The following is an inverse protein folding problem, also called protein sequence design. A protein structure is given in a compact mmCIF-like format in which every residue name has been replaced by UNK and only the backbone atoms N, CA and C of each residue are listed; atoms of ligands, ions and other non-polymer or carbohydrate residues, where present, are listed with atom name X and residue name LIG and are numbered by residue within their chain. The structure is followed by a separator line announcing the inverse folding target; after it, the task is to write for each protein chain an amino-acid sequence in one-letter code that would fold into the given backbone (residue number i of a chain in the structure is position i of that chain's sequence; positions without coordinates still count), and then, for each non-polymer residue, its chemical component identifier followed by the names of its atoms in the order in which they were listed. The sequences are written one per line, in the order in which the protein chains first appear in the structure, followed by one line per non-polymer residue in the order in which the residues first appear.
data_IF_482979131928
#
_entry.id   IF_482979131928
#
_cell.length_a   1.000
_cell.length_b   1.000
_cell.length_c   1.000
_cell.angle_alpha   90.00
_cell.angle_beta   90.00
_cell.angle_gamma   90.00
#
_symmetry.space_group_name_H-M   'P 1'
#
loop_
_entity.id
_entity.type
_entity.pdbx_description
1 polymer ?
#
# COMPACT_ATOMS: atom_id res chain seq x y z
N UNK A 1 -23.15 15.30 42.28
CA UNK A 1 -22.74 16.16 42.95
C UNK A 1 -22.17 16.66 43.57
N UNK A 2 -20.77 17.82 42.93
CA UNK A 2 -19.76 17.88 43.73
C UNK A 2 -18.87 17.55 45.20
N UNK A 3 -17.63 17.59 44.86
CA UNK A 3 -16.23 18.08 44.66
C UNK A 3 -15.70 18.72 46.05
N UNK A 4 -14.78 18.39 46.26
CA UNK A 4 -13.78 19.21 46.72
C UNK A 4 -12.76 18.96 47.22
N UNK A 5 -11.29 18.50 46.50
CA UNK A 5 -10.19 19.21 46.73
C UNK A 5 -9.57 20.10 48.13
N UNK A 6 -8.57 19.70 47.95
CA UNK A 6 -7.33 19.89 49.47
C UNK A 6 -6.05 19.34 49.00
N UNK A 7 -5.73 20.62 48.66
CA UNK A 7 -3.91 20.20 48.37
C UNK A 7 -3.36 20.34 49.67
N UNK A 8 -2.34 20.02 49.75
CA UNK A 8 -1.34 20.54 51.10
C UNK A 8 0.21 20.19 50.97
N UNK A 9 1.18 21.40 51.02
CA UNK A 9 2.63 21.31 50.74
C UNK A 9 3.72 20.73 51.86
N UNK A 10 4.23 20.04 51.61
CA UNK A 10 6.10 20.34 52.32
C UNK A 10 5.54 20.91 53.50
N UNK A 11 6.82 20.18 53.95
CA UNK A 11 8.06 20.55 55.28
C UNK A 11 8.71 19.33 55.76
N UNK A 12 10.00 20.02 55.66
CA UNK A 12 11.40 19.67 55.66
C UNK A 12 11.23 19.31 57.50
N UNK A 13 11.78 18.49 57.66
CA UNK A 13 12.44 18.35 59.15
C UNK A 13 14.04 17.27 59.02
N UNK A 14 14.88 18.14 59.51
CA UNK A 14 16.23 17.60 59.69
C UNK A 14 16.46 17.27 60.84
N UNK A 15 16.85 15.70 61.23
CA UNK A 15 17.50 15.17 62.92
C UNK A 15 18.72 14.51 62.43
N UNK A 16 19.80 14.91 62.71
CA UNK A 16 21.10 14.64 62.78
C UNK A 16 20.92 13.87 63.92
N UNK A 17 22.09 12.66 63.67
CA UNK A 17 22.43 11.99 64.82
C UNK A 17 23.57 10.84 64.02
N UNK A 18 24.81 10.62 63.75
CA UNK A 18 25.94 10.83 64.61
C UNK A 18 26.50 9.61 64.46
N UNK A 19 27.28 9.35 63.71
CA UNK A 19 28.33 7.88 63.61
C UNK A 19 29.43 7.90 62.75
N UNK A 20 30.92 8.50 63.29
CA UNK A 20 32.24 8.57 63.02
C UNK A 20 32.59 7.57 61.78
N UNK A 21 32.92 8.94 60.67
CA UNK A 21 33.62 8.77 59.31
C UNK A 21 35.00 9.03 59.84
N UNK A 22 36.23 8.15 59.80
CA UNK A 22 37.31 8.89 59.78
C UNK A 22 37.99 8.58 58.15
N UNK A 23 38.69 9.96 58.20
CA UNK A 23 39.06 10.38 56.87
C UNK A 23 39.42 9.73 55.27
N UNK A 24 39.20 10.02 54.48
CA UNK A 24 39.33 9.43 52.57
C UNK A 24 41.14 9.95 52.73
N UNK A 25 41.78 8.54 52.37
CA UNK A 25 43.18 8.31 51.21
C UNK A 25 42.53 8.60 49.93
N UNK A 26 42.79 9.50 49.39
CA UNK A 26 42.63 9.24 47.48
C UNK A 26 43.61 7.86 47.11
N UNK A 27 42.73 7.01 46.58
CA UNK A 27 43.21 6.11 45.41
C UNK A 27 42.00 6.32 44.16
N UNK A 28 42.41 6.90 43.59
CA UNK A 28 42.21 6.48 42.44
C UNK A 28 42.38 5.46 41.39
N UNK A 29 41.38 4.48 41.16
CA UNK A 29 41.88 3.53 40.27
C UNK A 29 40.41 2.50 40.10
N UNK A 30 40.09 2.07 39.02
CA UNK A 30 39.29 1.54 38.45
C UNK A 30 37.72 1.10 38.26
N UNK A 31 37.34 2.85 37.19
CA UNK A 31 36.92 2.39 36.60
C UNK A 31 36.76 1.85 35.27
N UNK A 32 36.31 0.18 35.09
CA UNK A 32 36.68 -0.94 34.50
C UNK A 32 35.52 0.01 33.01
N UNK A 33 36.60 0.55 31.90
CA UNK A 33 36.07 1.00 30.53
C UNK A 33 35.10 -0.49 29.80
N UNK A 34 33.69 0.02 30.33
CA UNK A 34 33.16 -0.65 28.67
C UNK A 34 33.72 -1.30 27.98
N UNK A 35 33.73 -2.60 27.60
CA UNK A 35 35.16 -3.24 26.09
C UNK A 35 34.36 -2.07 25.24
N UNK A 36 35.35 -1.42 24.78
CA UNK A 36 35.11 -0.74 23.26
C UNK A 36 34.97 -1.58 22.40
N UNK A 37 33.32 -1.45 21.76
CA UNK A 37 32.74 -2.22 20.55
C UNK A 37 33.98 -2.19 19.32
N UNK A 38 34.93 -3.45 19.62
CA UNK A 38 35.43 -3.59 18.37
C UNK A 38 34.75 -3.26 16.97
N UNK A 39 35.13 -2.26 16.40
CA UNK A 39 34.46 -1.58 14.87
C UNK A 39 35.24 -2.43 14.14
N UNK A 40 34.22 -3.32 13.57
CA UNK A 40 34.64 -4.28 12.49
C UNK A 40 35.01 -3.51 11.28
N UNK A 41 35.82 -4.07 10.44
CA UNK A 41 36.61 -3.68 9.08
C UNK A 41 35.69 -2.87 8.07
N UNK A 42 34.66 -3.64 7.77
CA UNK A 42 33.19 -3.25 7.50
C UNK A 42 32.59 -2.13 8.05
N UNK A 43 32.64 -2.13 8.91
CA UNK A 43 31.93 -0.89 10.17
C UNK A 43 32.91 -0.04 9.80
N UNK A 44 34.33 0.09 10.10
CA UNK A 44 34.92 0.97 9.54
C UNK A 44 35.23 1.71 8.09
N UNK A 45 35.21 0.70 7.24
CA UNK A 45 35.00 1.28 6.14
C UNK A 45 33.77 2.16 5.48
N UNK A 46 32.83 2.13 6.25
CA UNK A 46 30.95 2.67 5.48
C UNK A 46 31.36 3.51 6.44
N UNK A 47 32.39 4.02 7.65
CA UNK A 47 32.31 4.81 8.39
C UNK A 47 33.50 5.75 7.90
N UNK A 48 33.67 5.75 7.02
CA UNK A 48 34.92 6.24 6.57
C UNK A 48 34.84 6.61 5.63
N UNK A 49 33.69 6.23 4.73
CA UNK A 49 33.41 6.83 2.98
C UNK A 49 32.50 8.19 3.16
N UNK A 50 32.41 9.04 2.06
CA UNK A 50 31.56 10.22 1.41
C UNK A 50 30.35 9.37 1.33
N UNK A 51 28.87 9.40 2.21
CA UNK A 51 27.44 9.00 1.97
C UNK A 51 27.22 9.43 0.44
N UNK A 52 28.12 9.25 -0.36
CA UNK A 52 27.21 10.16 -1.92
C UNK A 52 28.01 8.36 -2.43
N UNK A 53 26.86 8.36 -3.76
CA UNK A 53 27.44 6.87 -4.74
C UNK A 53 28.74 7.50 -5.28
N UNK A 54 29.44 8.52 -5.40
CA UNK A 54 30.58 8.50 -5.97
C UNK A 54 31.73 8.16 -4.84
N UNK A 55 31.30 8.83 -3.42
CA UNK A 55 31.65 8.47 -2.57
C UNK A 55 32.18 6.53 -1.74
N UNK A 56 30.58 6.12 -1.98
CA UNK A 56 30.72 4.81 -1.88
C UNK A 56 31.45 3.63 -2.88
N UNK A 57 31.26 4.45 -4.23
CA UNK A 57 32.44 3.32 -5.12
C UNK A 57 34.21 3.12 -4.60
N UNK A 58 33.82 4.30 -3.97
CA UNK A 58 35.66 4.55 -3.45
C UNK A 58 35.71 3.34 -2.30
N UNK A 59 35.16 2.88 -1.78
CA UNK A 59 35.17 2.20 -0.73
C UNK A 59 35.67 0.62 -1.45
N UNK A 60 35.38 0.64 -2.92
CA UNK A 60 35.93 -0.92 -4.10
C UNK A 60 36.93 -0.62 -4.24
N UNK A 61 37.89 -1.80 -3.80
CA UNK A 61 39.47 -1.90 -4.11
C UNK A 61 39.77 -1.74 -5.88
N UNK A 62 38.89 -3.33 -6.37
CA UNK A 62 38.53 -3.15 -7.36
C UNK A 62 37.20 -3.50 -7.93
N UNK A 63 36.19 -2.82 -8.45
CA UNK A 63 34.89 -2.83 -8.80
C UNK A 63 34.82 -4.36 -9.59
N UNK A 64 35.27 -4.81 -9.72
CA UNK A 64 35.05 -6.15 -10.62
C UNK A 64 35.49 -7.38 -10.11
N UNK A 65 35.98 -7.22 -8.95
CA UNK A 65 35.92 -8.14 -7.61
C UNK A 65 35.87 -7.81 -6.06
N UNK A 66 34.68 -7.32 -6.00
CA UNK A 66 33.77 -6.41 -4.78
C UNK A 66 34.30 -7.41 -3.76
N UNK A 67 35.33 -7.65 -2.64
CA UNK A 67 34.96 -8.48 -1.47
C UNK A 67 34.22 -8.67 -0.71
N UNK A 68 33.65 -9.60 0.24
CA UNK A 68 33.13 -9.37 1.59
C UNK A 68 33.02 -8.47 2.56
N UNK A 69 33.81 -8.02 2.67
CA UNK A 69 34.05 -6.86 3.45
C UNK A 69 33.86 -5.83 3.17
N UNK A 70 33.79 -5.64 1.66
CA UNK A 70 33.12 -4.24 0.93
C UNK A 70 31.70 -4.15 0.89
N UNK A 71 31.47 -5.58 0.42
CA UNK A 71 29.98 -5.19 0.68
C UNK A 71 29.21 -5.41 1.88
N UNK A 72 29.77 -5.98 2.29
CA UNK A 72 29.05 -5.96 3.77
C UNK A 72 29.00 -4.44 4.30
N UNK A 73 30.35 -4.23 4.33
CA UNK A 73 29.94 -2.18 4.36
C UNK A 73 28.61 -1.51 3.66
N UNK A 74 28.73 -1.74 2.40
CA UNK A 74 27.74 -1.33 1.66
C UNK A 74 26.38 -1.60 2.46
N UNK A 75 26.11 -2.59 3.08
CA UNK A 75 24.72 -3.30 3.65
C UNK A 75 24.69 -2.01 4.87
N UNK A 76 25.92 -2.39 5.26
CA UNK A 76 26.01 -1.55 6.62
C UNK A 76 25.49 -0.08 6.39
N UNK A 77 25.74 0.32 5.52
CA UNK A 77 25.39 1.81 5.16
C UNK A 77 24.07 2.20 4.31
N UNK A 78 23.38 1.20 4.64
CA UNK A 78 21.61 1.07 4.57
C UNK A 78 20.76 1.79 5.70
N UNK A 79 21.97 1.56 7.11
CA UNK A 79 20.88 1.99 8.43
C UNK A 79 21.78 4.00 8.42
N UNK A 80 22.14 4.12 7.55
CA UNK A 80 22.51 5.96 7.16
C UNK A 80 21.25 6.12 6.09
N UNK A 81 20.57 5.60 5.72
CA UNK A 81 19.36 5.96 4.63
C UNK A 81 18.29 6.56 4.90
N UNK A 82 17.41 7.29 5.02
CA UNK A 82 16.21 7.63 5.03
C UNK A 82 15.28 6.60 4.32
N UNK A 83 13.66 7.10 5.45
CA UNK A 83 12.45 6.60 5.41
C UNK A 83 11.24 7.08 4.94
N UNK A 84 10.89 6.63 3.30
CA UNK A 84 9.67 7.71 3.89
C UNK A 84 8.64 7.82 4.88
N UNK A 85 8.54 9.03 5.71
CA UNK A 85 7.27 9.01 6.58
C UNK A 85 6.04 8.30 6.49
N UNK A 86 5.63 8.44 5.34
CA UNK A 86 4.21 8.05 5.25
C UNK A 86 3.81 6.11 4.69
N UNK A 87 5.07 5.57 4.60
CA UNK A 87 5.49 4.12 4.50
C UNK A 87 6.47 3.43 4.84
N UNK A 88 7.46 4.27 5.67
CA UNK A 88 8.14 3.64 6.28
C UNK A 88 8.75 2.43 5.72
N UNK A 89 9.45 2.92 4.42
CA UNK A 89 10.17 2.01 3.39
C UNK A 89 11.38 2.91 3.04
N UNK A 90 12.50 2.30 2.88
CA UNK A 90 13.82 2.86 2.67
C UNK A 90 13.41 3.66 1.15
N UNK A 91 14.05 5.49 0.73
CA UNK A 91 13.92 6.43 -0.08
C UNK A 91 14.85 5.08 -0.92
N UNK A 92 14.26 5.57 -2.10
CA UNK A 92 15.04 4.46 -3.25
C UNK A 92 16.17 5.33 -3.57
N UNK A 93 16.39 6.72 -3.44
CA UNK A 93 17.24 7.46 -4.14
C UNK A 93 18.81 7.09 -2.51
N UNK A 94 18.58 6.74 -1.66
CA UNK A 94 19.74 6.33 -0.78
C UNK A 94 20.81 6.10 -1.38
N UNK A 95 22.17 6.18 -1.21
CA UNK A 95 23.06 5.90 -1.85
C UNK A 95 23.38 4.49 -1.78
N UNK A 96 22.82 3.88 -0.86
CA UNK A 96 23.84 2.49 -0.36
C UNK A 96 22.95 1.72 -1.06
N UNK A 97 21.75 1.98 -1.20
CA UNK A 97 20.77 1.59 -2.42
C UNK A 97 21.02 1.31 -3.71
N UNK A 98 21.26 2.56 -4.28
CA UNK A 98 21.47 2.67 -5.52
C UNK A 98 22.53 1.99 -6.08
N UNK A 99 23.62 2.30 -5.09
CA UNK A 99 25.08 1.51 -5.72
C UNK A 99 25.31 -0.61 -5.20
N UNK A 100 24.21 -0.80 -4.30
CA UNK A 100 23.78 -2.15 -4.10
C UNK A 100 23.36 -2.46 -5.62
N UNK A 101 22.13 -1.97 -5.71
CA UNK A 101 21.23 -2.19 -7.58
C UNK A 101 22.58 -2.76 -8.47
N UNK A 102 23.13 -1.83 -8.66
CA UNK A 102 24.41 -2.05 -9.55
C UNK A 102 25.33 -3.65 -9.19
N UNK A 103 25.42 -3.18 -8.11
CA UNK A 103 26.28 -4.60 -8.06
C UNK A 103 25.65 -5.94 -7.87
N UNK A 104 24.30 -6.18 -8.04
CA UNK A 104 23.31 -6.80 -8.17
C UNK A 104 22.68 -6.82 -9.31
N UNK A 105 23.02 -5.79 -10.30
CA UNK A 105 22.49 -6.59 -11.64
C UNK A 105 23.64 -6.84 -12.73
N UNK A 106 23.12 -8.55 -12.82
CA UNK A 106 24.30 -8.54 -13.76
C UNK A 106 24.96 -8.35 -15.24
N UNK A 107 23.83 -7.33 -15.48
CA UNK A 107 24.10 -6.38 -17.28
C UNK A 107 24.95 -5.55 -16.76
N UNK A 108 25.29 -4.98 -15.38
CA UNK A 108 26.62 -3.73 -15.13
C UNK A 108 27.73 -4.30 -15.13
N UNK A 109 28.80 -4.58 -16.17
CA UNK A 109 30.13 -5.44 -15.80
C UNK A 109 31.09 -4.30 -15.32
N UNK A 110 30.36 -3.16 -14.69
CA UNK A 110 31.50 -2.31 -13.60
C UNK A 110 31.41 -2.77 -12.23
N UNK A 111 30.81 -3.56 -12.03
CA UNK A 111 30.65 -4.29 -10.80
C UNK A 111 30.34 -5.30 -10.46
N UNK A 112 31.14 -6.46 -10.08
CA UNK A 112 30.98 -7.83 -10.27
C UNK A 112 31.42 -8.25 -8.51
N UNK A 113 31.04 -8.85 -7.70
CA UNK A 113 31.19 -9.66 -6.30
C UNK A 113 32.80 -10.67 -6.59
N UNK A 114 33.59 -10.28 -5.97
CA UNK A 114 34.56 -11.74 -5.60
C UNK A 114 33.73 -13.02 -6.08
N UNK A 115 34.69 -14.33 -6.34
CA UNK A 115 34.02 -15.50 -6.53
C UNK A 115 34.51 -15.91 -4.85
N UNK A 116 33.21 -16.55 -4.23
CA UNK A 116 32.90 -16.81 -3.03
C UNK A 116 32.19 -15.97 -1.95
N UNK A 117 31.58 -15.01 -2.33
CA UNK A 117 30.91 -14.11 -1.43
C UNK A 117 29.29 -14.65 -1.13
N UNK A 118 29.11 -14.94 -0.20
CA UNK A 118 27.60 -15.11 0.00
C UNK A 118 27.04 -14.39 0.28
N UNK A 119 26.18 -13.52 0.22
CA UNK A 119 24.95 -12.32 -0.04
C UNK A 119 24.26 -12.72 1.29
N UNK A 120 23.63 -14.03 1.05
CA UNK A 120 22.75 -14.54 2.19
C UNK A 120 23.41 -15.15 3.04
N UNK A 121 24.61 -15.43 3.44
CA UNK A 121 25.38 -16.06 4.93
C UNK A 121 25.88 -14.67 5.12
N UNK A 122 26.48 -13.36 4.29
CA UNK A 122 26.02 -12.25 5.29
C UNK A 122 25.42 -11.56 5.72
N UNK A 123 24.01 -11.79 5.23
CA UNK A 123 22.66 -10.88 5.52
C UNK A 123 22.51 -11.95 6.77
N UNK A 124 22.06 -13.12 6.60
CA UNK A 124 22.13 -13.46 7.83
C UNK A 124 22.86 -13.32 9.20
N UNK A 125 24.11 -13.45 9.03
CA UNK A 125 25.20 -13.15 9.91
C UNK A 125 24.86 -11.32 10.10
N UNK A 126 24.60 -10.93 9.66
CA UNK A 126 24.48 -8.83 9.82
C UNK A 126 22.87 -8.83 10.52
N UNK A 127 21.93 -9.65 10.39
CA UNK A 127 20.68 -9.47 11.10
C UNK A 127 21.03 -9.59 12.48
N UNK A 128 21.20 -9.94 13.27
CA UNK A 128 21.06 -9.85 15.40
C UNK A 128 21.70 -8.30 15.16
N UNK A 129 22.80 -7.59 14.38
CA UNK A 129 23.27 -6.90 15.03
C UNK A 129 23.17 -5.02 14.24
N UNK A 130 22.04 -5.84 12.99
CA UNK A 130 21.96 -4.85 12.14
C UNK A 130 21.03 -3.66 12.85
N UNK A 131 20.78 -2.41 12.43
CA UNK A 131 19.98 -1.73 12.59
C UNK A 131 18.22 -1.98 11.78
N UNK A 132 17.32 -1.41 12.45
CA UNK A 132 16.04 -1.63 11.64
C UNK A 132 15.85 -1.32 10.19
N UNK A 133 16.55 -0.09 9.87
CA UNK A 133 16.58 0.09 8.49
C UNK A 133 17.56 -1.32 7.47
N UNK A 134 18.35 -1.50 8.10
CA UNK A 134 19.10 -2.90 7.59
C UNK A 134 18.64 -4.00 7.43
N UNK A 135 17.50 -4.50 8.89
CA UNK A 135 16.75 -5.21 8.89
C UNK A 135 15.33 -5.43 7.91
N UNK A 136 15.03 -3.97 7.74
CA UNK A 136 14.03 -4.04 6.89
C UNK A 136 14.27 -4.51 5.38
N UNK A 137 15.69 -3.99 5.08
CA UNK A 137 16.25 -4.30 3.67
C UNK A 137 16.45 -6.13 3.62
N UNK A 138 17.51 -6.63 5.02
CA UNK A 138 17.52 -8.08 4.88
C UNK A 138 15.88 -8.79 4.43
N UNK A 139 15.06 -8.16 5.14
CA UNK A 139 13.45 -9.05 5.17
C UNK A 139 12.85 -8.83 3.65
N UNK A 140 12.84 -7.86 3.29
CA UNK A 140 12.47 -7.67 1.91
C UNK A 140 13.54 -8.39 0.77
N UNK A 141 14.49 -8.77 0.83
CA UNK A 141 15.11 -9.53 0.04
C UNK A 141 15.63 -10.90 0.30
N UNK A 142 14.53 -11.36 1.20
CA UNK A 142 14.22 -12.92 1.37
C UNK A 142 13.41 -13.22 0.50
N UNK A 143 12.77 -12.59 -0.06
CA UNK A 143 11.94 -12.46 -1.22
C UNK A 143 11.64 -13.71 -2.19
N UNK A 144 10.67 -14.83 -2.59
CA UNK A 144 10.74 -15.91 -3.62
C UNK A 144 9.95 -15.37 -4.37
N UNK A 145 9.79 -16.14 -5.65
CA UNK A 145 8.71 -16.13 -6.35
C UNK A 145 7.53 -17.21 -6.23
N UNK A 146 8.12 -18.26 -5.61
CA UNK A 146 7.52 -19.32 -4.94
C UNK A 146 6.77 -18.85 -3.38
N UNK A 147 7.08 -18.01 -3.09
CA UNK A 147 6.33 -17.63 -2.10
C UNK A 147 7.49 -18.10 -0.91
N UNK A 148 7.32 -17.97 0.71
CA UNK A 148 7.61 -18.33 1.83
C UNK A 148 6.95 -20.04 1.61
N UNK A 149 8.45 -20.55 2.32
CA UNK A 149 8.08 -21.70 3.33
C UNK A 149 7.03 -21.85 4.75
N UNK A 150 6.96 -23.02 5.05
CA UNK A 150 5.77 -22.38 6.54
C UNK A 150 7.59 -22.28 7.32
N UNK A 151 8.64 -23.00 7.28
CA UNK A 151 9.37 -23.26 8.63
C UNK A 151 10.13 -21.74 7.84
N UNK A 152 10.30 -21.13 6.50
CA UNK A 152 10.96 -20.13 6.02
C UNK A 152 10.11 -19.28 7.44
N UNK A 153 8.53 -19.00 7.45
CA UNK A 153 8.15 -17.58 7.79
C UNK A 153 8.02 -18.31 9.35
N UNK A 154 8.32 -19.57 9.85
CA UNK A 154 8.29 -19.53 11.40
C UNK A 154 9.30 -18.78 11.79
N UNK A 155 10.66 -19.30 11.23
CA UNK A 155 11.98 -19.15 11.40
C UNK A 155 12.20 -17.20 11.42
N UNK A 156 11.55 -16.46 10.26
CA UNK A 156 11.64 -15.30 10.79
C UNK A 156 10.57 -14.52 11.53
N UNK A 157 9.59 -14.85 11.98
CA UNK A 157 8.75 -14.32 12.87
C UNK A 157 9.24 -15.08 14.46
N UNK A 158 10.44 -15.82 14.36
CA UNK A 158 10.98 -16.07 16.13
C UNK A 158 12.14 -15.21 15.87
N UNK A 159 12.68 -14.87 14.90
CA UNK A 159 13.96 -13.93 15.03
C UNK A 159 13.35 -12.51 15.04
N UNK A 160 11.89 -11.76 14.41
CA UNK A 160 11.32 -10.52 14.86
C UNK A 160 10.86 -10.67 15.86
N UNK A 161 10.12 -11.43 16.60
CA UNK A 161 9.44 -11.54 17.47
C UNK A 161 9.19 -9.99 18.73
N UNK A 162 10.75 -9.81 19.18
CA UNK A 162 11.13 -9.20 19.68
C UNK A 162 11.11 -7.81 19.10
N UNK A 163 11.38 -7.68 18.07
CA UNK A 163 11.29 -5.98 17.42
C UNK A 163 10.37 -5.12 17.38
N UNK A 164 10.22 -3.75 17.40
CA UNK A 164 9.48 -3.03 18.08
C UNK A 164 9.78 -2.03 16.98
N UNK A 165 10.72 -1.77 15.80
CA UNK A 165 11.07 -1.20 15.21
C UNK A 165 9.30 -0.99 13.71
N UNK A 166 8.97 0.42 14.00
CA UNK A 166 7.95 0.17 12.65
C UNK A 166 8.53 -0.18 11.35
N UNK A 167 9.82 0.46 10.89
CA UNK A 167 10.50 0.00 9.83
C UNK A 167 10.38 -1.25 9.36
N UNK A 168 11.04 -2.21 10.50
CA UNK A 168 11.19 -3.80 10.64
C UNK A 168 10.09 -4.74 10.68
N UNK A 169 9.11 -4.24 11.25
CA UNK A 169 7.63 -4.35 11.41
C UNK A 169 6.75 -4.58 9.83
N UNK A 170 7.18 -3.67 9.60
CA UNK A 170 6.40 -3.03 8.41
C UNK A 170 6.94 -4.10 6.98
N UNK A 171 8.23 -4.21 7.31
CA UNK A 171 8.73 -4.94 6.01
C UNK A 171 8.76 -6.61 6.13
N UNK A 172 8.16 -6.71 7.51
CA UNK A 172 7.80 -8.22 7.97
C UNK A 172 6.30 -8.49 7.29
N UNK A 173 5.54 -7.43 7.25
CA UNK A 173 3.91 -7.28 7.13
C UNK A 173 4.00 -7.84 5.75
N UNK A 174 4.73 -6.58 4.83
CA UNK A 174 5.23 -6.69 3.30
C UNK A 174 5.50 -7.88 3.16
N UNK A 175 6.64 -8.72 3.29
CA UNK A 175 6.48 -9.95 2.80
C UNK A 175 5.93 -10.75 3.28
N UNK A 176 4.98 -10.61 4.06
CA UNK A 176 3.69 -12.17 4.64
C UNK A 176 3.02 -11.43 3.86
N UNK A 177 2.69 -10.71 2.66
CA UNK A 177 1.26 -10.43 2.54
C UNK A 177 0.53 -11.49 1.73
N UNK A 178 1.47 -12.09 0.84
CA UNK A 178 0.56 -13.23 -0.04
C UNK A 178 1.04 -14.18 0.65
N UNK A 179 1.01 -14.82 2.09
CA UNK A 179 1.50 -15.71 2.60
C UNK A 179 0.04 -16.22 3.77
N UNK A 180 -0.84 -15.40 3.48
CA UNK A 180 -2.09 -15.15 4.48
C UNK A 180 -2.89 -16.61 4.51
N UNK A 181 -2.61 -17.45 3.57
CA UNK A 181 -2.65 -19.00 3.60
C UNK A 181 -2.20 -19.70 5.09
N UNK A 182 -0.94 -19.52 5.33
CA UNK A 182 -0.16 -19.62 6.58
C UNK A 182 -0.69 -19.66 8.15
N UNK A 183 -0.72 -19.85 8.61
CA UNK A 183 -2.05 -19.75 9.93
C UNK A 183 -0.46 -18.63 10.86
N UNK A 184 0.70 -19.09 10.76
CA UNK A 184 1.35 -18.04 11.56
C UNK A 184 1.66 -16.23 10.90
N UNK A 185 1.58 -16.56 9.50
CA UNK A 185 2.03 -15.18 8.77
C UNK A 185 0.39 -14.07 9.00
N UNK A 186 -0.75 -15.12 8.65
CA UNK A 186 -1.99 -14.34 9.15
C UNK A 186 -1.95 -13.42 10.30
N UNK A 187 -1.63 -14.92 11.42
CA UNK A 187 -1.32 -14.39 12.90
C UNK A 187 -0.61 -13.10 13.18
N UNK A 188 0.22 -13.36 12.68
CA UNK A 188 1.33 -11.78 12.66
C UNK A 188 0.42 -10.71 11.98
N UNK A 189 0.09 -10.58 11.25
CA UNK A 189 -0.52 -9.77 10.30
C UNK A 189 -2.08 -8.94 11.03
N UNK A 190 -2.90 -9.88 11.80
CA UNK A 190 -4.02 -9.57 11.97
C UNK A 190 -3.34 -9.03 13.49
N UNK A 191 -2.21 -9.19 14.04
CA UNK A 191 -1.89 -9.05 15.22
C UNK A 191 -1.54 -7.60 14.98
N UNK A 192 -0.88 -7.19 13.88
CA UNK A 192 -0.49 -4.98 13.60
C UNK A 192 -1.73 -4.70 12.98
N UNK A 193 -3.01 -5.42 13.03
CA UNK A 193 -4.10 -4.61 11.97
C UNK A 193 -4.96 -3.85 13.42
N UNK A 194 -4.35 -3.57 14.64
CA UNK A 194 -4.54 -2.75 16.07
C UNK A 194 -3.32 -2.32 16.30
N UNK A 195 -2.07 -2.20 15.53
CA UNK A 195 -1.09 -1.22 16.05
C UNK A 195 -1.30 0.00 16.95
N UNK A 196 -0.36 0.99 17.14
CA UNK A 196 -0.45 2.25 17.15
C UNK A 196 -0.47 3.43 16.07
N UNK A 197 1.00 2.41 15.40
CA UNK A 197 1.08 3.19 14.52
C UNK A 197 -0.23 2.84 13.54
N UNK A 198 -0.95 4.14 12.39
CA UNK A 198 -1.62 3.98 11.74
C UNK A 198 -1.18 3.44 10.09
N UNK A 199 0.31 3.70 10.16
CA UNK A 199 1.10 2.86 9.05
C UNK A 199 1.03 1.80 8.89
N UNK A 200 1.38 0.95 10.56
CA UNK A 200 1.65 -0.14 9.97
C UNK A 200 0.02 -1.07 10.25
N UNK A 201 -0.71 -0.50 10.47
CA UNK A 201 -2.30 -0.88 10.50
C UNK A 201 -2.74 -0.84 8.78
N UNK A 202 -2.78 -0.09 8.37
CA UNK A 202 -2.47 0.37 6.70
C UNK A 202 -1.78 -0.45 6.02
N UNK A 203 -0.55 -0.94 6.15
CA UNK A 203 -0.16 -2.16 5.86
C UNK A 203 -0.81 -3.34 6.10
N UNK A 204 -1.24 -3.84 7.48
CA UNK A 204 -2.08 -4.71 7.65
C UNK A 204 -3.35 -4.48 6.46
N UNK A 205 -3.80 -3.72 6.87
CA UNK A 205 -5.28 -3.60 5.92
C UNK A 205 -4.95 -3.72 4.10
N UNK A 206 -3.79 -3.75 4.09
CA UNK A 206 -3.45 -4.01 2.85
C UNK A 206 -2.68 -5.36 2.19
N UNK A 207 -2.63 -6.03 3.56
CA UNK A 207 -2.54 -7.40 3.52
C UNK A 207 -3.50 -8.28 3.70
N UNK A 208 -4.08 -7.97 4.47
CA UNK A 208 -5.71 -8.59 4.84
C UNK A 208 -6.45 -8.60 3.62
N UNK A 209 -6.57 -6.79 3.13
CA UNK A 209 -7.29 -6.98 1.78
C UNK A 209 -6.73 -7.56 0.54
N UNK A 210 -6.14 -8.53 0.44
CA UNK A 210 -5.65 -8.80 -1.00
C UNK A 210 -5.99 -10.13 -1.15
N UNK A 211 -5.90 -10.49 -2.55
CA UNK A 211 -6.72 -12.10 -3.22
C UNK A 211 -5.99 -13.07 -2.81
N UNK A 212 -4.68 -13.18 -1.88
CA UNK A 212 -4.15 -14.08 -1.07
C UNK A 212 -4.87 -14.43 -0.06
N UNK A 213 -5.59 -13.56 0.86
CA UNK A 213 -6.20 -13.69 1.84
C UNK A 213 -8.14 -14.15 1.84
N UNK A 214 -7.83 -14.52 0.53
CA UNK A 214 -9.98 -14.98 -0.17
C UNK A 214 -9.53 -16.01 0.78
N UNK A 215 -10.88 -16.70 2.08
CA UNK A 215 -11.03 -17.85 2.32
C UNK A 215 -10.06 -18.09 3.90
N UNK A 216 -9.74 -16.80 4.21
CA UNK A 216 -8.83 -16.93 5.51
C UNK A 216 -9.65 -16.68 6.52
N UNK A 217 -9.86 -17.51 7.39
CA UNK A 217 -10.90 -17.03 8.57
C UNK A 217 -10.18 -16.01 9.06
N UNK A 218 -11.30 -14.86 9.53
CA UNK A 218 -10.86 -13.57 10.62
C UNK A 218 -10.59 -12.72 9.75
N UNK A 219 -10.03 -12.59 8.28
CA UNK A 219 -10.06 -11.67 7.34
C UNK A 219 -11.34 -10.65 6.68
N UNK A 220 -12.21 -11.44 6.39
CA UNK A 220 -13.29 -10.24 6.98
C UNK A 220 -14.04 -9.51 7.87
N UNK A 221 -13.97 -10.10 8.82
CA UNK A 221 -14.33 -9.45 9.92
C UNK A 221 -13.01 -8.36 10.09
N UNK A 222 -11.99 -8.55 9.77
CA UNK A 222 -10.77 -7.54 10.26
C UNK A 222 -10.66 -5.99 9.30
N UNK A 223 -11.13 -6.65 7.91
CA UNK A 223 -11.09 -6.05 7.40
C UNK A 223 -12.22 -4.97 7.26
N UNK A 224 -13.60 -5.44 7.97
CA UNK A 224 -14.67 -4.90 8.39
C UNK A 224 -14.26 -3.69 9.66
N UNK A 225 -13.57 -4.22 10.23
CA UNK A 225 -13.33 -3.64 11.54
C UNK A 225 -12.03 -2.17 11.20
N UNK A 226 -11.06 -2.54 10.17
CA UNK A 226 -10.13 -1.70 9.39
C UNK A 226 -10.98 -0.52 9.02
N UNK A 227 -12.03 -0.78 8.11
CA UNK A 227 -12.84 -0.28 7.72
C UNK A 227 -13.68 0.86 8.50
N UNK A 228 -13.35 0.75 9.56
CA UNK A 228 -14.32 1.56 11.12
C UNK A 228 -12.80 2.71 11.44
N UNK A 229 -11.57 2.63 11.15
CA UNK A 229 -10.57 2.85 11.63
C UNK A 229 -10.23 4.75 11.71
N UNK A 230 -9.96 5.37 12.88
CA UNK A 230 -10.14 6.81 12.92
C UNK A 230 -8.69 7.19 11.64
N UNK A 231 -8.02 6.73 11.48
CA UNK A 231 -6.86 7.21 10.10
C UNK A 231 -7.71 6.71 9.02
N UNK A 232 -8.07 7.75 7.95
CA UNK A 232 -8.58 7.48 6.68
C UNK A 232 -7.72 7.22 6.19
N UNK A 233 -6.63 6.82 5.96
CA UNK A 233 -5.67 5.87 5.04
C UNK A 233 -5.99 4.77 5.17
N UNK A 234 -6.00 4.41 6.66
CA UNK A 234 -6.21 2.88 6.62
C UNK A 234 -7.79 2.67 6.30
N UNK A 235 -8.97 3.36 6.61
CA UNK A 235 -10.14 3.27 5.83
C UNK A 235 -10.03 2.96 4.70
N UNK A 236 -9.23 3.75 3.79
CA UNK A 236 -9.10 3.62 2.11
C UNK A 236 -8.80 2.48 1.52
N UNK A 237 -7.62 2.14 2.33
CA UNK A 237 -7.10 0.76 2.04
C UNK A 237 -7.95 -0.72 2.21
N UNK A 238 -8.44 -0.23 3.61
CA UNK A 238 -9.39 -1.34 3.97
C UNK A 238 -10.66 -1.67 2.80
N UNK A 239 -11.06 -0.50 2.46
CA UNK A 239 -12.41 -0.52 1.26
C UNK A 239 -11.83 -0.95 0.01
N UNK A 240 -10.64 -0.47 -0.71
CA UNK A 240 -10.06 -1.24 -1.51
C UNK A 240 -9.80 -2.38 -1.74
N UNK A 241 -9.35 -3.01 -0.61
CA UNK A 241 -9.07 -4.73 -0.79
C UNK A 241 -9.86 -5.26 0.00
N UNK A 242 -11.18 -4.65 0.52
CA UNK A 242 -12.57 -5.73 0.80
C UNK A 242 -13.28 -6.50 -0.33
N UNK A 243 -12.82 -5.90 -1.49
CA UNK A 243 -13.71 -6.22 -2.53
C UNK A 243 -12.70 -7.34 -3.44
N UNK A 244 -11.00 -7.45 -2.39
CA UNK A 244 -10.30 -8.73 -2.97
C UNK A 244 -10.13 -10.00 -2.28
N UNK A 245 -11.21 -9.97 -1.38
CA UNK A 245 -11.77 -11.25 -0.46
C UNK A 245 -12.77 -11.54 -1.12
N UNK A 246 -13.66 -10.88 -2.23
CA UNK A 246 -15.02 -11.28 -2.58
C UNK A 246 -16.15 -11.96 -1.48
N UNK A 247 -16.41 -11.78 -0.55
CA UNK A 247 -17.02 -11.75 -0.28
C UNK A 247 -18.27 -10.84 0.35
N UNK A 248 -19.35 -10.92 0.57
CA UNK A 248 -20.73 -10.75 0.79
C UNK A 248 -20.99 -9.38 1.85
N UNK A 249 -20.49 -10.30 3.09
CA UNK A 249 -20.16 -9.64 4.08
C UNK A 249 -19.79 -7.84 4.27
N UNK A 250 -19.34 -7.58 3.19
CA UNK A 250 -18.46 -6.14 3.19
C UNK A 250 -19.56 -5.20 2.84
N UNK A 251 -20.41 -6.00 2.10
CA UNK A 251 -20.91 -4.78 1.53
C UNK A 251 -21.97 -4.02 2.75
N UNK A 252 -22.45 -4.36 3.68
CA UNK A 252 -22.83 -3.47 4.14
C UNK A 252 -22.22 -1.88 4.85
N UNK A 253 -20.99 -2.00 4.96
CA UNK A 253 -19.37 -1.23 5.81
C UNK A 253 -19.59 -0.76 4.67
N UNK A 254 -19.24 -1.44 3.19
CA UNK A 254 -18.86 -0.18 2.33
C UNK A 254 -20.03 0.83 2.29
N UNK A 255 -21.25 0.38 2.04
CA UNK A 255 -22.56 1.17 1.30
C UNK A 255 -22.34 2.64 2.03
N UNK A 256 -22.21 1.72 3.83
CA UNK A 256 -22.69 2.92 4.55
C UNK A 256 -21.26 3.71 4.59
N UNK A 257 -19.88 3.64 4.18
CA UNK A 257 -19.24 4.79 4.14
C UNK A 257 -19.78 5.44 2.73
N UNK A 258 -19.85 4.79 2.03
CA UNK A 258 -20.78 5.72 0.56
C UNK A 258 -22.17 5.85 0.74
N UNK A 259 -22.62 5.88 1.49
CA UNK A 259 -23.77 7.17 2.16
C UNK A 259 -23.38 8.22 3.27
N UNK A 260 -22.43 8.34 3.37
CA UNK A 260 -21.44 9.77 4.22
C UNK A 260 -20.50 10.25 3.04
N UNK A 261 -21.19 11.44 3.13
CA UNK A 261 -20.55 12.60 2.09
C UNK A 261 -19.26 13.16 2.59
N UNK A 262 -18.95 12.99 3.92
CA UNK A 262 -17.68 13.03 4.48
C UNK A 262 -16.81 12.41 4.48
N UNK A 263 -17.24 11.47 3.87
CA UNK A 263 -16.18 10.41 3.64
C UNK A 263 -15.64 10.21 2.10
N UNK A 264 -15.94 11.06 1.06
CA UNK A 264 -15.89 11.11 -0.11
C UNK A 264 -14.57 11.13 -0.32
N UNK A 265 -13.36 11.25 -0.03
CA UNK A 265 -11.58 11.19 -0.10
C UNK A 265 -11.93 9.31 -0.45
N UNK A 266 -12.71 8.84 0.48
CA UNK A 266 -12.55 7.17 0.32
C UNK A 266 -13.27 6.41 -0.80
N UNK A 267 -14.31 7.33 -1.03
CA UNK A 267 -15.31 6.43 -1.61
C UNK A 267 -15.12 6.03 -2.89
N UNK A 268 -14.01 6.19 -3.90
CA UNK A 268 -13.41 5.64 -4.77
C UNK A 268 -12.81 4.30 -4.73
N UNK A 269 -12.16 3.99 -3.30
CA UNK A 269 -11.33 3.33 -3.20
C UNK A 269 -12.74 1.99 -2.94
N UNK A 270 -14.08 2.69 -2.01
CA UNK A 270 -14.54 1.56 -1.97
C UNK A 270 -15.53 1.23 -3.06
N UNK A 271 -15.83 1.91 -4.08
CA UNK A 271 -16.05 1.41 -5.29
C UNK A 271 -15.52 0.64 -6.27
N UNK A 272 -14.24 1.05 -6.07
CA UNK A 272 -13.10 -0.19 -7.11
C UNK A 272 -13.34 -1.35 -6.03
N UNK A 273 -13.74 -1.60 -5.04
CA UNK A 273 -13.37 -2.34 -4.14
C UNK A 273 -14.97 -3.18 -4.42
N UNK A 274 -16.41 -2.55 -4.38
CA UNK A 274 -17.37 -3.17 -4.98
C UNK A 274 -17.31 -3.67 -6.14
N UNK A 275 -16.73 -2.91 -7.21
CA UNK A 275 -16.32 -3.50 -8.53
C UNK A 275 -15.35 -4.59 -9.00
N UNK A 276 -14.42 -4.58 -8.23
CA UNK A 276 -13.61 -5.79 -7.84
C UNK A 276 -14.85 -7.38 -7.80
N UNK A 277 -15.73 -6.85 -6.63
CA UNK A 277 -16.71 -8.37 -6.40
C UNK A 277 -17.56 -8.47 -7.56
N UNK A 278 -17.82 -7.71 -8.78
CA UNK A 278 -18.79 -8.39 -9.76
C UNK A 278 -18.40 -8.09 -11.10
N UNK A 279 -17.30 -7.27 -11.24
CA UNK A 279 -16.72 -7.49 -12.31
C UNK A 279 -15.46 -7.67 -12.73
N UNK A 280 -14.39 -7.39 -11.68
CA UNK A 280 -12.54 -8.38 -11.43
C UNK A 280 -12.11 -8.13 -12.63
N UNK A 281 -12.11 -7.03 -13.40
CA UNK A 281 -10.87 -6.68 -14.88
C UNK A 281 -9.65 -7.08 -13.90
N UNK A 282 -8.90 -7.41 -15.37
CA UNK A 282 -9.01 -7.94 -16.13
C UNK A 282 -9.61 -9.77 -16.24
N UNK A 283 -10.03 -10.77 -15.54
CA UNK A 283 -10.76 -12.02 -15.07
C UNK A 283 -11.77 -12.11 -15.76
N UNK A 284 -12.62 -11.23 -14.69
CA UNK A 284 -14.28 -11.31 -14.63
C UNK A 284 -14.84 -12.39 -14.31
N UNK A 285 -14.16 -13.13 -13.08
CA UNK A 285 -14.44 -14.42 -12.25
C UNK A 285 -15.36 -14.01 -11.57
N UNK A 286 -15.35 -12.74 -10.87
CA UNK A 286 -16.43 -12.30 -9.44
C UNK A 286 -17.79 -11.86 -9.84
N UNK A 287 -18.93 -12.02 -9.43
CA UNK A 287 -20.22 -12.50 -9.67
C UNK A 287 -21.13 -11.60 -8.24
N UNK A 288 -20.43 -11.27 -7.64
CA UNK A 288 -21.63 -10.45 -6.89
C UNK A 288 -22.90 -9.59 -7.22
N UNK A 289 -24.04 -10.22 -7.15
CA UNK A 289 -24.78 -8.73 -7.52
C UNK A 289 -25.34 -8.00 -6.56
N UNK A 290 -24.77 -8.35 -5.46
CA UNK A 290 -25.33 -7.78 -3.78
C UNK A 290 -24.28 -6.13 -3.83
N UNK A 291 -23.05 -6.49 -4.34
CA UNK A 291 -21.92 -5.31 -4.94
C UNK A 291 -22.32 -4.47 -6.07
N UNK A 292 -23.21 -5.50 -7.18
CA UNK A 292 -23.12 -3.98 -8.47
C UNK A 292 -24.56 -3.88 -7.84
N UNK A 293 -25.22 -4.21 -7.12
CA UNK A 293 -26.63 -3.33 -6.82
C UNK A 293 -26.13 -2.06 -5.98
N UNK A 294 -25.07 -1.99 -5.08
CA UNK A 294 -24.72 -1.02 -4.42
C UNK A 294 -23.99 -0.17 -4.65
N UNK A 295 -23.19 -0.27 -6.00
CA UNK A 295 -22.33 0.56 -6.83
C UNK A 295 -23.24 1.05 -7.77
N UNK A 296 -24.34 0.60 -8.49
CA UNK A 296 -25.80 1.30 -9.76
C UNK A 296 -26.25 2.36 -8.05
N UNK A 297 -26.91 1.77 -6.47
CA UNK A 297 -27.41 2.60 -5.93
C UNK A 297 -26.55 3.73 -5.97
N UNK A 298 -24.90 3.65 -5.70
CA UNK A 298 -24.02 4.92 -5.27
C UNK A 298 -24.38 5.79 -6.73
N UNK A 299 -23.98 5.25 -8.01
CA UNK A 299 -24.28 6.51 -8.78
C UNK A 299 -25.48 6.74 -8.89
N UNK A 300 -26.88 6.44 -8.93
CA UNK A 300 -27.85 7.34 -8.56
C UNK A 300 -28.38 7.96 -7.88
N UNK A 301 -27.32 8.40 -6.86
CA UNK A 301 -27.39 9.32 -5.72
C UNK A 301 -27.80 10.76 -6.21
N UNK A 302 -28.55 11.29 -5.43
CA UNK A 302 -28.76 12.95 -5.88
C UNK A 302 -29.18 13.67 -4.64
N UNK A 303 -28.87 14.84 -4.32
CA UNK A 303 -28.36 15.74 -5.58
C UNK A 303 -26.21 14.98 -5.66
N UNK A 304 -26.00 15.74 -6.62
CA UNK A 304 -24.42 15.39 -6.87
C UNK A 304 -23.94 16.50 -6.31
N UNK A 305 -22.43 16.11 -6.76
CA UNK A 305 -21.45 17.42 -6.61
C UNK A 305 -20.31 16.80 -7.00
N UNK A 306 -19.37 17.72 -6.92
CA UNK A 306 -17.72 17.77 -7.48
C UNK A 306 -17.03 16.20 -7.13
N UNK A 307 -17.50 15.73 -5.78
CA UNK A 307 -16.86 14.45 -4.82
C UNK A 307 -18.14 13.47 -5.03
N UNK A 308 -19.38 13.58 -5.21
CA UNK A 308 -19.78 12.49 -5.84
C UNK A 308 -20.81 12.72 -6.61
N UNK A 309 -21.10 11.21 -7.21
CA UNK A 309 -19.99 10.42 -7.28
C UNK A 309 -18.28 10.37 -7.49
N UNK A 310 -17.62 9.46 -6.97
CA UNK A 310 -15.85 9.84 -7.07
C UNK A 310 -15.80 9.77 -8.35
N UNK A 311 -15.02 10.85 -8.83
CA UNK A 311 -15.11 10.76 -10.29
C UNK A 311 -14.30 10.05 -11.06
N UNK A 312 -12.99 9.33 -10.23
CA UNK A 312 -12.40 8.29 -10.98
C UNK A 312 -12.90 6.80 -10.97
N UNK A 313 -14.16 6.62 -9.99
CA UNK A 313 -14.50 5.39 -10.15
C UNK A 313 -15.93 5.23 -11.05
N UNK A 314 -15.97 6.09 -11.92
CA UNK A 314 -17.57 6.07 -12.68
C UNK A 314 -17.08 5.32 -13.97
N UNK A 315 -15.55 4.93 -14.47
CA UNK A 315 -15.05 4.69 -16.07
C UNK A 315 -14.67 3.40 -15.27
N UNK A 316 -15.45 2.48 -14.96
CA UNK A 316 -14.81 1.37 -14.26
C UNK A 316 -14.81 0.23 -15.50
N UNK A 317 -15.61 0.34 -16.14
CA UNK A 317 -16.71 -0.61 -17.27
C UNK A 317 -15.80 -0.10 -18.78
N UNK A 318 -15.12 1.23 -18.63
CA UNK A 318 -14.30 1.57 -20.00
C UNK A 318 -13.15 0.44 -20.39
N UNK A 319 -12.95 -0.63 -19.73
CA UNK A 319 -12.16 -1.61 -20.13
C UNK A 319 -12.57 -2.87 -19.86
N UNK A 320 -12.46 -3.76 -20.57
CA UNK A 320 -12.62 -4.76 -21.12
C UNK A 320 -11.82 -6.17 -21.32
N UNK A 321 -11.90 -7.71 -21.50
CA UNK A 321 -11.03 -8.54 -21.60
C UNK A 321 -11.37 -9.27 -22.55
N UNK A 322 -11.12 -9.14 -23.77
CA UNK A 322 -11.97 -10.05 -24.84
C UNK A 322 -11.66 -11.29 -25.04
N UNK A 323 -11.10 -11.70 -23.87
CA UNK A 323 -11.06 -13.52 -23.58
C UNK A 323 -12.11 -13.56 -22.72
N UNK A 324 -12.10 -13.09 -21.66
CA UNK A 324 -13.45 -13.26 -20.48
C UNK A 324 -14.44 -12.67 -20.28
N UNK A 325 -14.78 -11.79 -21.03
CA UNK A 325 -15.67 -10.26 -21.05
C UNK A 325 -17.26 -11.04 -21.56
N UNK A 326 -17.17 -12.14 -22.68
CA UNK A 326 -18.26 -12.93 -23.29
C UNK A 326 -18.72 -13.80 -21.86
N UNK A 327 -17.76 -14.63 -21.24
CA UNK A 327 -18.30 -15.72 -20.46
C UNK A 327 -18.78 -15.32 -18.81
N UNK A 328 -18.53 -13.52 -19.00
CA UNK A 328 -18.78 -12.96 -17.50
C UNK A 328 -20.37 -12.30 -18.02
N UNK A 329 -20.35 -11.62 -19.24
CA UNK A 329 -21.76 -11.76 -20.12
C UNK A 329 -23.22 -13.00 -19.99
N UNK A 330 -22.47 -13.91 -19.89
CA UNK A 330 -23.24 -15.23 -19.85
C UNK A 330 -23.90 -14.87 -18.85
N UNK A 331 -22.81 -15.34 -17.46
CA UNK A 331 -22.98 -15.62 -16.01
C UNK A 331 -23.47 -14.61 -15.11
N UNK A 332 -23.16 -13.29 -15.48
CA UNK A 332 -23.51 -12.07 -14.26
C UNK A 332 -25.05 -11.50 -15.15
N UNK A 333 -26.08 -12.28 -14.72
CA UNK A 333 -27.33 -12.72 -15.46
C UNK A 333 -27.94 -11.19 -14.21
N UNK A 334 -27.67 -10.55 -13.63
CA UNK A 334 -27.99 -9.61 -12.74
C UNK A 334 -27.37 -7.88 -12.97
N UNK A 335 -26.76 -8.42 -14.23
CA UNK A 335 -26.16 -7.08 -15.02
C UNK A 335 -27.42 -6.60 -16.06
N UNK A 336 -27.92 -5.22 -15.74
CA UNK A 336 -28.76 -4.52 -16.91
C UNK A 336 -28.22 -3.60 -17.32
N UNK A 337 -27.23 -3.52 -18.49
CA UNK A 337 -26.53 -2.47 -19.37
C UNK A 337 -27.53 -1.71 -19.70
N UNK A 338 -28.66 -1.44 -19.65
CA UNK A 338 -29.54 -0.32 -20.45
C UNK A 338 -30.12 0.29 -19.21
N UNK A 339 -30.08 0.06 -17.88
CA UNK A 339 -30.13 0.66 -16.99
C UNK A 339 -28.77 1.25 -16.08
N UNK A 340 -27.46 0.50 -16.42
CA UNK A 340 -26.34 1.42 -15.79
C UNK A 340 -26.20 2.29 -17.03
N UNK A 341 -25.58 2.03 -18.44
CA UNK A 341 -26.19 3.19 -19.17
C UNK A 341 -26.84 4.27 -18.97
N UNK A 342 -28.19 4.12 -18.27
CA UNK A 342 -29.35 5.15 -17.89
C UNK A 342 -28.11 5.95 -16.92
N UNK A 343 -28.15 5.70 -15.94
CA UNK A 343 -27.13 6.19 -14.91
C UNK A 343 -25.91 7.48 -15.23
N UNK A 344 -25.43 6.11 -16.35
CA UNK A 344 -23.53 6.61 -16.88
C UNK A 344 -24.69 8.46 -17.58
N UNK A 345 -25.54 7.84 -18.38
CA UNK A 345 -26.21 8.91 -18.56
C UNK A 345 -26.57 10.49 -18.58
N UNK A 346 -27.24 9.93 -17.25
CA UNK A 346 -27.61 10.84 -16.02
C UNK A 346 -26.41 11.68 -15.37
N UNK A 347 -25.34 11.07 -15.01
CA UNK A 347 -24.24 11.30 -14.85
C UNK A 347 -23.46 12.27 -15.79
N UNK A 348 -23.43 12.23 -17.17
CA UNK A 348 -23.34 12.77 -18.20
C UNK A 348 -23.29 13.95 -18.28
N UNK A 349 -24.85 13.88 -17.73
CA UNK A 349 -25.62 15.42 -18.39
C UNK A 349 -25.81 16.28 -16.65
N UNK A 350 -25.38 15.59 -15.85
CA UNK A 350 -25.24 16.50 -14.78
C UNK A 350 -24.54 17.47 -14.38
N UNK A 351 -24.62 18.75 -14.22
CA UNK A 351 -23.51 19.66 -14.27
C UNK A 351 -23.12 20.05 -12.94
N UNK A 352 -23.64 19.32 -11.72
CA UNK A 352 -22.89 19.82 -10.75
C UNK A 352 -21.76 18.23 -10.32
N UNK A 353 -22.21 17.35 -11.39
CA UNK A 353 -21.09 16.22 -10.67
C UNK A 353 -19.68 16.80 -11.98
N UNK A 354 -18.70 15.92 -11.26
CA UNK A 354 -17.39 15.98 -11.60
C UNK A 354 -17.20 16.01 -13.06
N UNK A 355 -16.64 17.01 -13.93
CA UNK A 355 -16.69 16.75 -15.23
C UNK A 355 -15.56 15.73 -15.62
N UNK A 356 -14.58 15.42 -14.83
CA UNK A 356 -14.03 14.40 -14.92
C UNK A 356 -15.03 12.54 -15.16
N UNK A 357 -15.65 13.17 -14.43
CA UNK A 357 -16.49 11.80 -13.65
C UNK A 357 -17.66 11.41 -15.34
N UNK A 358 -18.03 12.87 -15.24
CA UNK A 358 -19.23 12.84 -16.48
C UNK A 358 -18.25 12.45 -17.81
N UNK A 359 -17.33 13.15 -18.45
CA UNK A 359 -16.16 12.51 -19.25
C UNK A 359 -15.97 10.74 -19.24
N UNK A 360 -15.39 10.06 -18.09
CA UNK A 360 -15.87 8.86 -17.81
C UNK A 360 -17.15 8.00 -18.10
N UNK A 361 -18.19 8.64 -18.10
CA UNK A 361 -19.40 7.94 -17.99
C UNK A 361 -19.61 8.20 -19.68
N UNK A 362 -18.78 9.03 -20.43
CA UNK A 362 -18.94 9.31 -21.73
C UNK A 362 -18.38 7.87 -22.33
N UNK A 363 -17.29 7.18 -21.73
CA UNK A 363 -16.39 6.67 -21.85
C UNK A 363 -17.20 5.23 -21.79
N UNK A 364 -17.90 4.91 -20.92
CA UNK A 364 -18.65 3.86 -20.70
C UNK A 364 -19.75 3.87 -21.67
N UNK A 365 -20.38 5.01 -21.94
CA UNK A 365 -21.28 5.09 -22.68
C UNK A 365 -20.95 4.04 -24.34
N UNK A 366 -19.90 4.81 -24.92
CA UNK A 366 -19.28 4.28 -26.20
C UNK A 366 -19.16 2.82 -26.07
N UNK A 367 -18.54 2.27 -24.94
CA UNK A 367 -18.30 1.34 -25.29
C UNK A 367 -19.26 0.14 -24.39
N UNK A 368 -20.02 0.38 -24.12
CA UNK A 368 -21.32 -0.26 -23.89
C UNK A 368 -22.33 -0.35 -24.39
N UNK A 369 -22.97 0.90 -24.46
CA UNK A 369 -23.55 1.76 -25.53
C UNK A 369 -24.21 1.42 -27.18
N UNK A 370 -24.95 2.25 -27.92
CA UNK A 370 -24.42 2.10 -28.85
C UNK A 370 -24.23 3.63 -29.47
N UNK A 371 -23.80 3.48 -30.97
CA UNK A 371 -23.64 4.94 -31.52
C UNK A 371 -24.71 5.61 -31.34
N UNK A 372 -26.00 5.54 -32.18
CA UNK A 372 -27.61 6.49 -31.36
C UNK A 372 -27.33 6.67 -29.95
N UNK A 373 -27.44 6.11 -28.80
CA UNK A 373 -27.27 6.58 -27.43
C UNK A 373 -26.22 7.25 -28.02
N UNK A 374 -24.98 7.58 -27.99
CA UNK A 374 -24.25 8.57 -28.11
C UNK A 374 -24.22 9.62 -28.74
N UNK A 375 -25.16 9.72 -29.59
CA UNK A 375 -25.27 11.15 -30.47
C UNK A 375 -26.57 11.51 -29.76
N UNK A 376 -27.40 10.71 -29.32
CA UNK A 376 -28.73 11.15 -28.50
C UNK A 376 -28.08 12.43 -26.98
N UNK A 377 -27.14 11.37 -26.51
CA UNK A 377 -26.38 12.52 -25.44
C UNK A 377 -25.71 13.73 -25.92
N UNK A 378 -24.90 13.49 -27.47
CA UNK A 378 -24.39 15.04 -27.89
C UNK A 378 -25.21 16.04 -27.48
N UNK A 379 -26.56 15.34 -28.53
CA UNK A 379 -27.74 16.47 -28.56
C UNK A 379 -28.58 17.12 -27.77
N UNK A 380 -28.18 16.29 -26.24
CA UNK A 380 -29.21 16.74 -25.15
C UNK A 380 -27.98 17.48 -24.66
N UNK A 381 -26.16 17.38 -24.45
CA UNK A 381 -25.44 18.40 -24.10
C UNK A 381 -25.27 19.76 -24.90
N UNK A 382 -25.63 19.89 -26.15
CA UNK A 382 -25.70 20.98 -27.18
C UNK A 382 -26.67 22.26 -26.19
N UNK A 383 -27.68 21.76 -26.07
CA UNK A 383 -28.55 22.53 -25.63
C UNK A 383 -28.60 22.91 -23.96
N UNK A 384 -26.70 22.43 -23.11
CA UNK A 384 -26.77 22.68 -21.98
C UNK A 384 -25.72 23.54 -21.80
N UNK A 385 -25.49 24.61 -21.27
CA UNK A 385 -24.52 25.86 -20.34
C UNK A 385 -23.79 25.30 -19.00
N UNK A 386 -22.76 25.72 -19.37
CA UNK A 386 -21.86 25.65 -18.17
C UNK A 386 -20.13 25.22 -18.07
N UNK A 387 -19.47 25.39 -17.33
CA UNK A 387 -18.52 25.45 -17.13
C UNK A 387 -17.04 24.10 -18.13
N UNK A 388 -18.02 23.24 -17.83
CA UNK A 388 -17.06 21.96 -18.24
C UNK A 388 -18.59 21.21 -19.15
N UNK A 389 -19.20 22.04 -19.59
CA UNK A 389 -20.05 21.21 -20.53
C UNK A 389 -19.33 20.81 -21.75
N UNK A 390 -18.51 21.95 -22.33
CA UNK A 390 -17.54 22.04 -23.56
C UNK A 390 -16.84 20.54 -23.39
N UNK A 391 -16.55 20.14 -22.84
CA UNK A 391 -15.68 18.80 -22.31
C UNK A 391 -15.53 18.12 -22.39
N UNK A 392 -17.67 17.35 -21.85
CA UNK A 392 -18.54 16.12 -22.27
C UNK A 392 -18.66 16.21 -24.05
N UNK A 393 -18.85 17.50 -24.18
CA UNK A 393 -19.22 17.43 -25.80
C UNK A 393 -18.16 17.02 -26.26
N UNK A 394 -17.03 17.10 -26.30
CA UNK A 394 -15.57 17.13 -27.15
C UNK A 394 -15.13 15.50 -26.90
N UNK A 395 -15.82 14.93 -25.93
CA UNK A 395 -15.39 13.77 -25.61
C UNK A 395 -16.34 12.85 -26.29
N UNK A 396 -17.64 13.15 -26.61
CA UNK A 396 -18.57 12.49 -26.94
C UNK A 396 -18.33 12.47 -28.90
N UNK A 397 -17.92 13.69 -28.78
CA UNK A 397 -17.55 14.24 -30.63
C UNK A 397 -16.43 12.99 -31.13
N UNK A 398 -15.10 13.04 -30.06
CA UNK A 398 -13.75 12.08 -30.65
C UNK A 398 -14.45 10.34 -30.05
N UNK A 399 -15.05 9.94 -29.53
CA UNK A 399 -16.09 8.49 -29.39
C UNK A 399 -16.43 8.44 -30.73
N UNK A 400 -17.27 9.47 -30.97
CA UNK A 400 -18.62 9.24 -32.60
C UNK A 400 -17.09 8.65 -33.61
N UNK A 401 -16.09 9.35 -33.46
CA UNK A 401 -15.46 9.50 -34.72
C UNK A 401 -14.04 8.66 -34.60
N UNK A 402 -14.18 7.58 -33.35
CA UNK A 402 -13.02 6.31 -33.19
C UNK A 402 -13.61 5.45 -33.67
N UNK A 403 -15.10 5.11 -33.31
CA UNK A 403 -16.42 4.40 -33.51
C UNK A 403 -16.52 4.55 -35.44
N UNK A 404 -16.26 5.29 -36.07
CA UNK A 404 -16.86 5.75 -37.06
C UNK A 404 -15.58 5.05 -37.78
N UNK A 405 -14.10 5.63 -37.64
CA UNK A 405 -13.01 5.01 -37.88
C UNK A 405 -12.85 3.58 -37.55
N UNK A 406 -13.28 3.00 -36.71
CA UNK A 406 -13.24 1.79 -36.30
C UNK A 406 -13.79 0.86 -37.36
N UNK A 407 -15.49 1.30 -37.30
CA UNK A 407 -16.48 0.79 -38.90
C UNK A 407 -15.68 0.54 -39.68
N UNK A 408 -15.27 1.65 -40.47
CA UNK A 408 -14.35 1.60 -41.86
C UNK A 408 -13.17 0.88 -41.72
N UNK A 409 -12.67 0.45 -40.73
CA UNK A 409 -11.41 -0.54 -40.62
C UNK A 409 -12.34 -1.87 -40.75
N UNK A 410 -12.64 -2.05 -40.20
CA UNK A 410 -13.94 -3.77 -40.18
C UNK A 410 -14.99 -3.24 -41.86
N UNK A 411 -15.00 -2.49 -42.20
CA UNK A 411 -15.81 -2.98 -43.60
C UNK A 411 -14.86 -2.89 -44.48
N UNK A 412 -13.27 -2.56 -44.66
CA UNK A 412 -12.69 -2.49 -45.19
C UNK A 412 -11.30 -3.86 -45.43
N UNK A 413 -11.93 -4.80 -44.77
CA UNK A 413 -11.23 -6.07 -44.17
C UNK A 413 -11.77 -7.20 -44.46
#
# INVERSE_FOLDING_TARGET
MLTRIGLLLFAILLASCGGKAEPATDAAEGAEKAPKKEVSPAQALIDGAEFTKEGLYKIFKDPKAISETEYEALLLGIDKCDVTEETHILKEACPALVVLRKVHLIKEEDFVLAQGVNRTAIGERLFPTAGGKLKSYLIMNRGSLFGQSADSVKELLNIVKDDKDPVVIGATIRLLSNEMKKPEAAGYIFGHAKHEDAILRREAARAIGNSWSKGVEGAVEAIIELMKDADQKVRGAACAGAGKLADDQVIETITAILDNPEEHKIHSNCVDGLEYMWFQFPFHENLSEAAYNAQVAYFKKTPRSENIPAWNSVGGLRSTSDRTIEAWKKNATYFKPAEYLAVMTEIALDNDANWLGRTSAVDVIAKWGTVKQLEALGKQLDKMEGTHVKHVRDKVASKLKELAEAKAKADAK
#
